data_IF_714109614058
#
_entry.id   IF_714109614058
#
_cell.length_a   1.000
_cell.length_b   1.000
_cell.length_c   1.000
_cell.angle_alpha   90.00
_cell.angle_beta   90.00
_cell.angle_gamma   90.00
#
_symmetry.space_group_name_H-M   'P 1'
#
loop_
_entity.id
_entity.type
_entity.pdbx_description
1 polymer ?
#
# COMPACT_ATOMS: atom_id res chain seq x y z
N UNK A 1 86.77 -57.05 -25.98
CA UNK A 1 85.94 -58.10 -26.27
C UNK A 1 84.65 -57.96 -26.13
N UNK A 2 84.07 -58.59 -27.51
CA UNK A 2 83.64 -59.28 -27.66
C UNK A 2 81.88 -59.62 -27.38
N UNK A 3 80.94 -59.64 -28.05
CA UNK A 3 80.51 -60.50 -29.11
C UNK A 3 79.61 -60.12 -29.66
N UNK A 4 79.63 -60.25 -30.90
CA UNK A 4 78.36 -60.35 -31.75
C UNK A 4 77.14 -61.29 -31.44
N UNK A 5 76.02 -61.31 -31.49
CA UNK A 5 75.05 -62.50 -32.21
C UNK A 5 73.73 -61.95 -32.92
N UNK A 6 73.65 -62.21 -34.21
CA UNK A 6 72.68 -62.17 -35.24
C UNK A 6 71.54 -63.23 -34.86
N UNK A 7 70.03 -62.86 -34.99
CA UNK A 7 69.32 -63.51 -35.62
C UNK A 7 68.39 -63.03 -36.36
N UNK A 8 67.88 -63.02 -37.63
CA UNK A 8 67.57 -63.09 -38.50
C UNK A 8 65.60 -63.51 -38.15
N UNK A 9 64.45 -63.16 -38.38
CA UNK A 9 63.58 -64.03 -39.23
C UNK A 9 62.17 -63.09 -38.86
N UNK A 10 61.35 -62.80 -40.60
CA UNK A 10 60.09 -63.37 -40.33
C UNK A 10 59.50 -61.66 -40.31
N UNK A 11 59.15 -61.15 -41.68
CA UNK A 11 58.29 -60.13 -41.99
C UNK A 11 56.46 -61.27 -41.95
N UNK A 12 55.79 -60.54 -41.35
CA UNK A 12 54.30 -60.90 -41.29
C UNK A 12 53.59 -59.78 -42.08
N UNK A 13 53.57 -59.67 -43.08
CA UNK A 13 52.26 -58.73 -43.18
C UNK A 13 50.67 -58.98 -43.22
N UNK A 14 50.19 -57.84 -41.65
CA UNK A 14 48.97 -57.90 -41.63
C UNK A 14 48.19 -56.86 -42.10
N UNK A 15 47.32 -57.12 -43.51
CA UNK A 15 46.68 -55.80 -43.65
C UNK A 15 45.31 -56.05 -42.98
N UNK A 16 45.59 -55.38 -41.93
CA UNK A 16 44.29 -54.82 -41.06
C UNK A 16 43.20 -53.51 -42.22
N UNK A 17 41.87 -54.67 -42.58
CA UNK A 17 41.29 -53.84 -42.69
C UNK A 17 40.45 -52.81 -42.00
N UNK A 18 40.54 -51.23 -41.27
CA UNK A 18 40.53 -50.59 -40.88
C UNK A 18 38.71 -49.98 -41.16
N UNK A 19 37.59 -50.63 -40.75
CA UNK A 19 36.35 -50.09 -40.49
C UNK A 19 36.77 -48.64 -40.02
N UNK A 20 36.59 -47.81 -40.37
CA UNK A 20 36.30 -46.62 -39.75
C UNK A 20 34.56 -46.23 -39.30
N UNK A 21 34.65 -47.07 -38.13
CA UNK A 21 33.45 -46.70 -37.50
C UNK A 21 33.08 -45.42 -37.21
N UNK A 22 32.42 -44.76 -37.67
CA UNK A 22 31.82 -43.23 -37.65
C UNK A 22 31.12 -43.50 -36.57
N UNK A 23 31.33 -42.40 -35.42
CA UNK A 23 30.72 -42.26 -34.27
C UNK A 23 29.16 -42.64 -34.63
N UNK A 24 28.16 -43.13 -34.68
CA UNK A 24 26.90 -42.80 -34.63
C UNK A 24 26.14 -41.77 -33.57
N UNK A 25 25.97 -40.63 -34.07
CA UNK A 25 25.58 -39.55 -33.12
C UNK A 25 24.38 -40.34 -32.66
N UNK A 26 24.46 -40.97 -31.42
CA UNK A 26 23.09 -41.44 -30.99
C UNK A 26 22.10 -40.51 -30.41
N UNK A 27 20.70 -40.08 -31.58
CA UNK A 27 20.23 -39.24 -31.11
C UNK A 27 19.68 -39.08 -29.64
N UNK A 28 19.40 -37.82 -29.06
CA UNK A 28 20.00 -37.80 -27.68
C UNK A 28 18.31 -37.83 -27.48
N UNK A 29 17.24 -38.56 -26.50
CA UNK A 29 16.07 -38.21 -26.09
C UNK A 29 16.13 -36.91 -25.52
N UNK A 30 14.93 -36.27 -25.60
CA UNK A 30 14.15 -35.38 -25.08
C UNK A 30 13.01 -34.97 -25.19
N UNK A 31 12.17 -34.42 -24.35
CA UNK A 31 10.78 -33.84 -23.85
C UNK A 31 11.06 -32.54 -24.34
N UNK A 32 9.84 -32.01 -25.84
CA UNK A 32 9.19 -30.76 -26.34
C UNK A 32 7.88 -30.71 -25.96
N UNK A 33 7.47 -29.30 -26.09
CA UNK A 33 6.71 -28.98 -25.85
C UNK A 33 6.64 -27.47 -26.44
N UNK A 34 5.37 -27.46 -27.19
CA UNK A 34 4.98 -26.33 -28.75
C UNK A 34 5.11 -25.12 -27.46
N UNK A 35 5.31 -24.13 -27.79
CA UNK A 35 5.30 -22.51 -26.72
C UNK A 35 3.68 -22.30 -26.81
N UNK A 36 3.28 -21.65 -26.10
CA UNK A 36 2.07 -21.47 -25.75
C UNK A 36 1.53 -19.95 -26.09
N UNK A 37 0.92 -19.62 -26.86
CA UNK A 37 0.48 -18.03 -27.21
C UNK A 37 -0.54 -17.89 -26.55
N UNK A 38 -1.03 -17.25 -25.44
CA UNK A 38 -2.40 -17.06 -25.13
C UNK A 38 -2.38 -15.39 -24.46
N UNK A 39 -3.62 -14.83 -24.38
CA UNK A 39 -3.45 -13.02 -23.26
C UNK A 39 -3.52 -14.19 -21.69
N UNK A 40 -2.67 -13.38 -21.21
CA UNK A 40 -1.98 -12.97 -19.97
C UNK A 40 -1.89 -12.34 -18.67
N UNK A 41 -2.44 -11.84 -17.71
CA UNK A 41 -1.70 -10.72 -16.99
C UNK A 41 -0.77 -11.57 -15.91
N UNK A 42 0.73 -10.26 -15.74
CA UNK A 42 1.21 -10.47 -14.75
C UNK A 42 0.89 -9.71 -14.09
N UNK A 43 0.95 -10.52 -12.54
CA UNK A 43 0.54 -9.90 -11.11
C UNK A 43 1.99 -9.98 -10.26
N UNK A 44 1.78 -9.17 -9.60
CA UNK A 44 2.52 -8.47 -8.79
C UNK A 44 2.88 -9.14 -7.30
N UNK A 45 3.32 -9.60 -6.33
CA UNK A 45 2.99 -9.32 -4.90
C UNK A 45 4.13 -8.57 -4.16
N UNK A 46 3.34 -7.70 -3.18
CA UNK A 46 4.02 -7.05 -2.46
C UNK A 46 3.83 -7.32 -0.98
N UNK A 47 4.87 -7.10 0.12
CA UNK A 47 4.27 -7.21 1.17
C UNK A 47 3.67 -5.92 1.87
N UNK A 48 2.23 -5.67 2.72
CA UNK A 48 1.76 -4.62 2.92
C UNK A 48 1.69 -4.47 4.30
N UNK A 49 1.19 -3.38 4.86
CA UNK A 49 1.16 -3.01 6.33
C UNK A 49 -0.23 -2.67 6.02
N UNK A 50 -1.71 -3.15 7.05
CA UNK A 50 -2.76 -2.63 7.27
C UNK A 50 -2.47 -1.26 8.17
N UNK A 51 -2.95 -0.18 7.72
CA UNK A 51 -3.44 1.19 8.11
C UNK A 51 -4.19 1.93 8.30
N UNK A 52 -4.98 2.64 9.66
CA UNK A 52 -5.71 3.69 9.50
C UNK A 52 -5.68 4.74 8.80
N UNK A 53 -6.87 4.76 8.34
CA UNK A 53 -6.63 6.16 7.54
C UNK A 53 -6.79 7.34 8.22
N UNK A 54 -7.31 7.09 9.17
CA UNK A 54 -6.82 8.69 10.13
C UNK A 54 -6.80 7.86 12.09
N UNK A 55 -5.85 8.64 12.06
CA UNK A 55 -5.70 8.49 13.61
C UNK A 55 -5.20 9.17 14.48
N UNK A 56 -6.26 9.56 15.74
CA UNK A 56 -5.76 10.67 16.55
C UNK A 56 -5.50 10.16 18.05
N UNK A 57 -4.95 10.95 18.60
CA UNK A 57 -4.58 11.03 19.89
C UNK A 57 -5.57 11.98 20.72
N UNK A 58 -6.43 11.68 21.14
CA UNK A 58 -7.37 12.71 22.18
C UNK A 58 -5.89 13.55 23.31
N UNK A 59 -6.37 14.16 23.43
CA UNK A 59 -5.98 15.28 24.50
C UNK A 59 -7.03 16.71 24.78
N UNK A 60 -6.77 16.79 26.49
CA UNK A 60 -7.41 17.76 26.84
C UNK A 60 -6.93 19.38 26.40
N UNK A 61 -8.34 20.11 25.89
CA UNK A 61 -7.83 21.37 26.07
C UNK A 61 -7.67 22.09 27.51
N UNK A 62 -8.28 21.42 28.11
CA UNK A 62 -8.63 22.40 29.40
C UNK A 62 -7.98 21.17 30.45
N UNK A 63 -7.23 21.76 31.65
CA UNK A 63 -6.63 20.77 32.85
C UNK A 63 -7.93 21.16 34.15
N UNK A 64 -7.79 19.66 34.56
CA UNK A 64 -8.87 19.75 35.54
C UNK A 64 -8.37 17.81 36.15
N UNK A 65 -9.34 17.62 36.98
CA UNK A 65 -9.75 16.05 37.33
C UNK A 65 -10.59 15.23 36.43
N UNK A 66 -10.56 14.36 35.69
CA UNK A 66 -11.64 13.44 35.06
C UNK A 66 -12.29 12.95 36.03
N UNK A 67 -14.21 13.09 36.30
CA UNK A 67 -14.87 13.20 36.38
C UNK A 67 -15.59 11.80 36.08
N UNK A 68 -16.07 12.21 34.99
CA UNK A 68 -16.55 10.89 34.48
C UNK A 68 -15.92 10.18 33.20
N UNK A 69 -16.07 9.00 32.58
CA UNK A 69 -16.13 8.48 31.14
C UNK A 69 -16.87 8.06 30.94
N UNK A 70 -17.79 8.04 29.96
CA UNK A 70 -18.46 7.76 28.86
C UNK A 70 -18.17 6.37 27.89
N UNK A 71 -17.34 5.61 28.06
CA UNK A 71 -17.54 4.93 26.97
C UNK A 71 -16.23 3.42 27.44
N UNK A 72 -15.94 2.27 27.07
CA UNK A 72 -15.46 1.25 27.36
C UNK A 72 -14.52 1.31 26.83
N UNK A 73 -13.28 1.21 26.99
CA UNK A 73 -11.83 0.64 26.16
C UNK A 73 -11.94 -0.21 25.10
N UNK A 74 -11.72 0.05 23.67
CA UNK A 74 -11.95 -0.48 22.88
C UNK A 74 -13.22 -0.65 22.25
N UNK A 75 -14.64 0.08 22.58
CA UNK A 75 -15.72 0.33 21.79
C UNK A 75 -15.44 1.73 20.33
N UNK A 76 -16.32 1.24 19.87
CA UNK A 76 -16.80 2.26 18.39
C UNK A 76 -17.33 3.46 19.19
N UNK A 77 -16.58 4.33 18.44
CA UNK A 77 -17.72 5.93 18.69
C UNK A 77 -17.54 6.87 16.83
N UNK A 78 -18.41 7.21 17.53
CA UNK A 78 -18.98 8.23 16.07
C UNK A 78 -18.63 9.79 17.00
N UNK A 79 -18.06 10.78 15.26
CA UNK A 79 -17.90 11.75 15.81
C UNK A 79 -18.75 13.00 16.52
N UNK A 80 -17.81 13.45 17.47
CA UNK A 80 -18.99 14.73 18.48
C UNK A 80 -19.38 13.95 19.62
N UNK A 81 -19.31 12.20 19.64
CA UNK A 81 -19.49 11.45 20.88
C UNK A 81 -18.81 11.67 22.15
N UNK A 82 -19.45 12.16 23.39
CA UNK A 82 -18.67 12.35 24.60
C UNK A 82 -17.48 11.41 24.81
N UNK A 83 -16.85 11.13 25.26
CA UNK A 83 -15.84 10.60 26.08
C UNK A 83 -15.48 10.76 27.35
N UNK A 84 -14.94 11.98 27.78
CA UNK A 84 -14.60 12.28 28.72
C UNK A 84 -15.28 13.32 29.47
N UNK A 85 -15.54 13.92 30.93
CA UNK A 85 -15.94 14.91 31.72
C UNK A 85 -14.93 15.27 32.29
N UNK A 86 -14.26 16.46 32.66
CA UNK A 86 -13.62 17.22 33.33
C UNK A 86 -14.33 17.95 34.35
N UNK A 87 -13.57 17.65 36.04
CA UNK A 87 -14.27 19.06 36.80
C UNK A 87 -14.86 20.30 36.48
N UNK A 88 -15.88 20.94 35.66
CA UNK A 88 -16.47 21.65 35.19
C UNK A 88 -16.41 23.04 36.65
N UNK A 89 -16.40 22.84 37.42
CA UNK A 89 -17.27 24.32 38.74
C UNK A 89 -16.29 25.27 38.92
N UNK A 90 -15.09 24.65 38.12
CA UNK A 90 -14.05 25.85 38.72
C UNK A 90 -14.54 27.26 36.82
N UNK A 91 -14.82 25.96 35.84
CA UNK A 91 -15.23 27.14 34.42
C UNK A 91 -16.78 27.41 34.51
N UNK A 92 -17.52 26.80 35.37
CA UNK A 92 -18.97 27.59 35.73
C UNK A 92 -19.25 28.49 36.26
N UNK A 93 -17.59 28.80 37.26
CA UNK A 93 -17.81 30.20 38.16
C UNK A 93 -17.13 30.97 37.16
N UNK A 94 -16.33 31.28 36.18
CA UNK A 94 -15.10 31.56 35.19
C UNK A 94 -16.54 32.75 34.03
N UNK A 95 -17.41 31.64 33.66
CA UNK A 95 -18.77 31.84 32.58
C UNK A 95 -19.62 32.83 33.80
N UNK A 96 -19.47 32.49 34.74
CA UNK A 96 -20.49 33.43 35.96
C UNK A 96 -20.10 34.89 36.05
N UNK A 97 -18.63 34.85 36.46
CA UNK A 97 -18.03 35.79 36.30
C UNK A 97 -18.12 36.67 35.24
N UNK A 98 -17.43 36.13 34.35
CA UNK A 98 -17.87 36.57 32.79
C UNK A 98 -19.07 37.08 31.94
N UNK A 99 -19.95 36.68 32.44
CA UNK A 99 -21.39 37.24 32.85
C UNK A 99 -21.82 38.55 33.02
N UNK A 100 -21.41 38.19 34.28
CA UNK A 100 -21.59 39.45 35.44
C UNK A 100 -21.32 40.44 34.75
N UNK A 101 -19.46 40.44 34.08
CA UNK A 101 -18.72 41.70 33.65
C UNK A 101 -19.48 42.45 32.04
N UNK A 102 -20.13 41.38 31.89
CA UNK A 102 -20.56 41.96 30.10
C UNK A 102 -21.71 42.65 30.50
N UNK A 103 -22.93 41.99 31.79
CA UNK A 103 -23.76 42.96 31.85
C UNK A 103 -23.68 44.45 32.55
N UNK A 104 -22.38 44.82 33.17
CA UNK A 104 -21.93 45.66 33.77
C UNK A 104 -21.34 46.64 32.96
N UNK A 105 -20.69 46.16 31.55
CA UNK A 105 -20.06 46.78 30.69
C UNK A 105 -21.93 47.29 29.38
N UNK A 106 -22.24 46.58 29.60
CA UNK A 106 -23.71 46.88 28.68
C UNK A 106 -24.82 47.78 29.46
N UNK A 107 -24.22 47.90 30.77
CA UNK A 107 -25.19 48.84 31.35
C UNK A 107 -24.28 50.19 31.64
N UNK A 108 -23.00 50.40 31.83
CA UNK A 108 -22.39 51.34 31.36
C UNK A 108 -22.17 52.04 29.79
N UNK A 109 -22.87 51.37 28.89
CA UNK A 109 -22.73 51.92 27.21
C UNK A 109 -23.96 52.17 27.29
N UNK A 110 -25.10 51.94 28.08
CA UNK A 110 -26.43 51.66 27.72
C UNK A 110 -26.86 53.53 28.49
N UNK A 111 -25.86 53.75 30.00
CA UNK A 111 -26.54 54.88 30.19
C UNK A 111 -25.79 55.95 29.40
N UNK A 112 -24.37 55.73 28.86
CA UNK A 112 -23.13 56.81 27.89
C UNK A 112 -24.17 57.15 26.70
N UNK A 113 -25.01 56.02 25.85
CA UNK A 113 -25.87 56.48 25.31
C UNK A 113 -26.99 57.24 25.04
N UNK A 114 -27.63 56.99 26.34
CA UNK A 114 -28.77 57.75 26.77
C UNK A 114 -27.98 59.40 26.79
N UNK A 115 -27.36 59.73 27.79
CA UNK A 115 -26.93 60.94 27.90
C UNK A 115 -26.30 61.58 26.41
N UNK A 116 -25.53 61.01 25.65
CA UNK A 116 -25.34 61.33 24.24
C UNK A 116 -26.86 61.65 23.70
N UNK A 117 -27.87 60.99 23.91
CA UNK A 117 -29.13 61.21 23.15
C UNK A 117 -29.89 62.82 24.08
N UNK A 118 -29.80 62.60 25.48
CA UNK A 118 -29.48 64.16 25.92
C UNK A 118 -28.84 65.04 25.35
N UNK A 119 -27.76 64.78 25.41
CA UNK A 119 -26.72 66.07 24.82
C UNK A 119 -26.94 66.55 23.91
N UNK A 120 -27.31 65.48 22.17
CA UNK A 120 -27.41 65.73 20.86
C UNK A 120 -29.28 66.68 21.04
N UNK A 121 -29.95 66.37 21.70
CA UNK A 121 -31.13 67.63 22.15
C UNK A 121 -30.92 68.69 22.96
N UNK A 122 -30.46 69.01 23.40
CA UNK A 122 -29.77 70.07 23.96
C UNK A 122 -28.56 70.83 23.09
N UNK A 123 -27.77 70.09 22.23
CA UNK A 123 -26.76 70.84 21.53
C UNK A 123 -27.70 71.76 20.11
N UNK A 124 -28.73 71.30 19.86
CA UNK A 124 -29.86 71.19 18.67
C UNK A 124 -30.76 72.67 18.99
N UNK A 125 -30.96 72.88 20.49
CA UNK A 125 -31.44 73.56 21.06
C UNK A 125 -30.48 75.26 21.73
N UNK A 126 -29.36 74.79 21.51
CA UNK A 126 -28.10 75.39 21.33
C UNK A 126 -27.98 76.15 22.68
N UNK A 127 -27.96 74.87 24.09
CA UNK A 127 -27.60 74.96 25.20
C UNK A 127 -26.29 74.72 25.31
N UNK A 128 -25.74 73.71 24.77
CA UNK A 128 -24.62 73.07 25.14
C UNK A 128 -23.28 73.32 24.12
N UNK A 129 -22.13 73.37 24.17
CA UNK A 129 -21.13 73.48 23.25
C UNK A 129 -21.20 72.11 22.54
N UNK A 130 -21.05 71.57 21.04
CA UNK A 130 -20.40 71.18 20.62
C UNK A 130 -19.66 70.30 20.92
N UNK A 131 -18.27 70.74 21.26
CA UNK A 131 -17.03 69.87 22.31
C UNK A 131 -17.65 69.04 22.91
N UNK A 132 -19.37 69.01 23.93
CA UNK A 132 -19.26 68.22 25.18
C UNK A 132 -19.96 67.34 24.75
N UNK A 133 -21.06 67.39 23.71
CA UNK A 133 -21.22 66.37 22.06
C UNK A 133 -20.07 65.02 22.02
N UNK A 134 -18.98 65.96 21.11
CA UNK A 134 -17.63 65.29 20.76
C UNK A 134 -17.05 64.33 21.79
N UNK A 135 -17.05 64.53 23.05
CA UNK A 135 -16.92 64.18 24.39
C UNK A 135 -17.70 62.84 24.72
N UNK A 136 -19.02 63.15 24.81
CA UNK A 136 -19.92 61.89 25.25
C UNK A 136 -20.08 61.29 24.10
N UNK A 137 -19.60 61.33 22.78
CA UNK A 137 -19.15 60.09 21.47
C UNK A 137 -18.43 59.21 21.80
N UNK A 138 -17.21 59.88 22.46
CA UNK A 138 -16.14 59.13 22.67
C UNK A 138 -15.74 58.47 23.83
N UNK A 139 -17.09 58.67 24.70
CA UNK A 139 -17.38 58.24 25.73
C UNK A 139 -17.72 56.91 25.45
N UNK A 140 -19.20 56.95 24.22
CA UNK A 140 -19.70 55.85 24.04
C UNK A 140 -19.10 55.03 23.76
N UNK A 141 -17.85 55.45 22.48
CA UNK A 141 -17.11 54.68 21.63
C UNK A 141 -15.93 53.73 22.57
N UNK A 142 -15.76 53.94 23.93
CA UNK A 142 -15.18 54.01 25.05
C UNK A 142 -15.50 52.52 25.96
N UNK A 143 -16.81 53.00 25.97
CA UNK A 143 -18.10 52.17 26.59
C UNK A 143 -18.25 50.83 25.62
N UNK A 144 -18.48 50.91 24.42
CA UNK A 144 -18.63 50.04 23.30
C UNK A 144 -17.72 48.92 23.51
N UNK A 145 -16.21 49.56 23.19
CA UNK A 145 -15.12 49.00 23.03
C UNK A 145 -15.00 47.69 24.72
N UNK A 146 -15.19 48.30 25.36
CA UNK A 146 -15.02 47.66 26.53
C UNK A 146 -16.37 46.44 26.56
N UNK A 147 -17.88 46.89 26.55
CA UNK A 147 -18.70 45.88 26.19
C UNK A 147 -17.86 44.70 24.89
N UNK A 148 -17.66 45.09 24.24
CA UNK A 148 -16.97 44.24 23.00
C UNK A 148 -15.87 43.42 23.61
N UNK A 149 -15.09 43.85 24.48
CA UNK A 149 -13.92 42.82 25.10
C UNK A 149 -14.68 42.29 26.40
N UNK A 150 -15.00 42.63 26.70
CA UNK A 150 -16.00 41.66 28.02
C UNK A 150 -16.77 40.45 27.25
N UNK A 151 -17.25 40.65 26.13
CA UNK A 151 -18.35 39.96 25.33
C UNK A 151 -17.18 38.80 24.67
N UNK A 152 -16.15 39.18 24.52
CA UNK A 152 -14.80 38.08 24.05
C UNK A 152 -14.26 37.34 25.16
N UNK A 153 -14.36 37.87 26.36
CA UNK A 153 -13.90 37.16 27.56
C UNK A 153 -15.43 36.21 27.76
N UNK A 154 -16.13 36.43 27.74
CA UNK A 154 -17.22 35.63 27.75
C UNK A 154 -17.40 34.49 27.25
N UNK A 155 -17.46 34.58 25.62
CA UNK A 155 -16.90 33.69 24.87
C UNK A 155 -16.09 32.74 25.53
N UNK A 156 -15.21 33.17 25.52
CA UNK A 156 -13.59 32.70 25.62
C UNK A 156 -13.94 31.69 27.09
N UNK A 157 -14.70 32.14 28.14
CA UNK A 157 -15.12 31.42 29.18
C UNK A 157 -15.86 29.99 28.97
N UNK A 158 -16.44 30.33 27.80
CA UNK A 158 -17.66 29.65 27.25
C UNK A 158 -17.53 28.18 26.69
N UNK A 159 -16.22 28.69 25.93
CA UNK A 159 -15.60 27.87 25.30
C UNK A 159 -14.79 26.76 26.07
N UNK A 160 -14.10 27.37 27.15
CA UNK A 160 -13.44 27.01 28.08
C UNK A 160 -14.55 25.98 28.88
N UNK A 161 -15.70 26.28 28.95
CA UNK A 161 -16.45 25.65 29.69
C UNK A 161 -17.23 23.95 28.62
N UNK A 162 -17.28 24.17 27.77
CA UNK A 162 -17.48 23.38 26.19
C UNK A 162 -16.52 22.45 26.37
N UNK A 163 -15.30 22.58 26.43
CA UNK A 163 -14.02 21.92 26.41
C UNK A 163 -13.85 20.90 27.67
N UNK A 164 -14.26 21.29 28.77
CA UNK A 164 -14.47 20.33 29.61
C UNK A 164 -15.68 18.80 29.48
N UNK A 165 -16.10 18.89 28.47
CA UNK A 165 -16.38 18.08 27.82
C UNK A 165 -15.76 17.51 26.30
N UNK A 166 -14.88 16.73 26.71
CA UNK A 166 -13.92 15.93 25.70
C UNK A 166 -14.84 14.89 24.44
N UNK A 167 -14.64 14.88 23.48
CA UNK A 167 -15.52 14.47 22.60
C UNK A 167 -14.48 13.69 21.06
N UNK A 168 -15.17 13.24 20.83
CA UNK A 168 -13.90 12.42 19.44
C UNK A 168 -14.41 13.21 18.61
N UNK A 169 -13.07 13.53 17.74
CA UNK A 169 -12.87 14.26 16.76
C UNK A 169 -13.57 13.36 15.23
N UNK A 170 -13.09 12.35 15.32
CA UNK A 170 -13.45 11.51 14.38
C UNK A 170 -14.58 10.06 14.97
N UNK A 171 -15.02 9.56 13.71
CA UNK A 171 -15.63 8.25 14.07
C UNK A 171 -14.45 6.91 13.70
N UNK A 172 -14.58 6.06 14.90
CA UNK A 172 -13.68 4.76 14.73
C UNK A 172 -13.49 4.26 16.14
N UNK A 173 -12.28 3.15 16.03
CA UNK A 173 -12.09 2.61 17.31
C UNK A 173 -11.21 2.63 18.20
N UNK A 174 -11.89 3.05 19.60
CA UNK A 174 -10.78 3.88 20.87
C UNK A 174 -9.87 2.53 20.92
N UNK A 175 -8.43 2.92 21.71
CA UNK A 175 -7.61 2.15 21.91
C UNK A 175 -7.78 1.38 23.29
N UNK A 176 -6.90 0.06 23.89
CA UNK A 176 -7.61 -0.04 24.82
C UNK A 176 -6.65 0.86 26.16
N UNK A 177 -6.04 1.27 25.60
CA UNK A 177 -5.13 2.35 26.64
C UNK A 177 -5.59 3.63 26.88
N UNK A 178 -6.23 3.44 27.87
CA UNK A 178 -6.75 4.85 28.44
C UNK A 178 -6.76 5.40 29.77
N UNK A 179 -7.09 6.35 29.64
CA UNK A 179 -7.05 7.22 31.11
C UNK A 179 -8.20 7.29 32.36
N UNK A 180 -8.27 6.82 33.46
CA UNK A 180 -9.07 6.15 34.32
C UNK A 180 -9.95 7.81 35.08
N UNK A 181 -10.92 7.67 35.37
CA UNK A 181 -11.50 8.19 36.45
C UNK A 181 -10.79 8.77 37.64
N UNK A 182 -10.66 9.97 38.23
CA UNK A 182 -9.78 10.49 38.80
C UNK A 182 -8.98 10.99 38.99
N UNK A 183 -8.43 10.77 37.71
CA UNK A 183 -6.59 11.22 37.44
C UNK A 183 -6.92 12.85 36.54
N UNK A 184 -5.69 13.54 37.29
CA UNK A 184 -5.26 15.17 36.63
C UNK A 184 -5.15 15.37 35.08
N UNK A 185 -5.75 15.79 34.23
CA UNK A 185 -5.17 15.99 32.69
C UNK A 185 -4.79 17.41 32.64
N UNK A 186 -3.85 17.74 32.42
CA UNK A 186 -3.50 18.68 31.90
C UNK A 186 -3.37 19.12 30.06
N UNK A 187 -3.72 20.28 30.40
CA UNK A 187 -3.99 20.64 28.88
C UNK A 187 -2.91 20.65 27.62
N UNK A 188 -3.11 19.72 26.62
CA UNK A 188 -2.30 19.72 25.92
C UNK A 188 -1.42 18.23 25.61
N UNK A 189 -0.57 18.28 26.72
CA UNK A 189 0.17 16.90 27.70
C UNK A 189 -0.38 15.31 27.35
N UNK A 190 -1.49 15.53 28.34
CA UNK A 190 -1.56 14.24 28.69
C UNK A 190 -2.93 13.70 27.63
N UNK A 191 -2.08 12.59 27.18
CA UNK A 191 -2.87 11.50 26.42
C UNK A 191 -3.96 10.76 26.97
N UNK A 192 -5.18 11.09 26.49
CA UNK A 192 -6.24 10.25 27.05
C UNK A 192 -6.64 8.97 26.64
N UNK A 193 -6.70 9.06 25.48
CA UNK A 193 -7.45 7.40 24.54
C UNK A 193 -7.13 8.19 23.18
N UNK A 194 -6.67 6.84 22.21
CA UNK A 194 -6.70 7.31 20.55
C UNK A 194 -7.78 6.77 19.95
N UNK A 195 -8.28 7.50 19.12
CA UNK A 195 -9.28 7.03 18.19
C UNK A 195 -8.51 6.61 16.84
N UNK A 196 -8.92 5.66 15.90
CA UNK A 196 -9.07 5.42 14.53
C UNK A 196 -9.98 4.84 13.69
N UNK A 197 -10.08 5.64 12.40
CA UNK A 197 -10.52 4.75 11.50
C UNK A 197 -10.60 3.47 11.49
N UNK A 198 -11.59 2.98 10.98
CA UNK A 198 -11.41 1.44 10.91
C UNK A 198 -12.23 1.21 9.01
N UNK A 199 -12.75 1.62 8.75
CA UNK A 199 -13.58 2.12 7.68
C UNK A 199 -13.39 3.25 6.92
N UNK A 200 -13.18 3.46 5.69
CA UNK A 200 -12.23 2.86 5.08
C UNK A 200 -10.73 2.23 5.97
N UNK A 201 -9.89 1.55 5.56
CA UNK A 201 -8.58 1.08 5.63
C UNK A 201 -7.50 1.24 4.31
N UNK A 202 -6.25 1.52 4.97
CA UNK A 202 -5.19 1.25 4.51
C UNK A 202 -4.00 0.07 4.24
N UNK A 203 -3.73 -0.61 3.06
CA UNK A 203 -2.78 -1.01 2.66
C UNK A 203 -1.61 -0.54 2.50
N UNK A 204 -0.57 -0.35 3.10
CA UNK A 204 0.50 0.66 2.61
C UNK A 204 1.76 -0.63 2.31
N UNK A 205 2.03 -0.24 1.13
CA UNK A 205 3.75 -1.18 0.64
C UNK A 205 4.08 -0.01 -0.56
N UNK A 206 5.15 -0.77 -1.12
CA UNK A 206 6.09 0.01 -1.44
C UNK A 206 6.56 -0.87 -2.86
N UNK A 207 7.14 -0.02 -3.91
CA UNK A 207 6.91 -0.62 -5.37
C UNK A 207 8.71 -0.09 -5.83
N UNK A 208 9.36 -0.47 -6.82
CA UNK A 208 10.89 -0.04 -6.92
C UNK A 208 10.46 0.88 -8.31
N UNK A 209 11.42 1.82 -8.06
CA UNK A 209 11.16 3.03 -9.35
C UNK A 209 11.34 2.50 -10.47
N UNK A 210 11.49 1.22 -10.90
CA UNK A 210 11.92 0.36 -12.32
C UNK A 210 10.74 0.36 -12.34
N UNK A 211 9.76 -0.38 -11.01
CA UNK A 211 8.56 -0.58 -11.41
C UNK A 211 7.52 0.49 -11.40
N UNK A 212 7.76 1.22 -10.71
CA UNK A 212 6.90 2.60 -11.17
C UNK A 212 6.97 3.47 -12.45
N UNK A 213 8.28 3.43 -13.00
CA UNK A 213 8.43 3.78 -14.56
C UNK A 213 7.91 2.97 -15.27
N UNK A 214 7.80 1.68 -15.40
CA UNK A 214 7.20 0.69 -16.21
C UNK A 214 5.43 0.93 -16.04
N UNK A 215 4.97 1.13 -15.03
CA UNK A 215 3.94 1.33 -14.60
C UNK A 215 3.47 3.06 -15.07
N UNK A 216 4.41 3.35 -15.24
CA UNK A 216 3.78 4.91 -16.46
C UNK A 216 4.52 5.06 -17.31
N UNK A 217 5.46 4.59 -17.83
CA UNK A 217 6.18 4.62 -19.42
C UNK A 217 5.83 3.30 -20.28
N UNK A 218 5.39 2.34 -19.66
CA UNK A 218 5.30 0.70 -20.55
C UNK A 218 4.23 1.64 -21.71
N UNK A 219 4.40 0.59 -22.49
CA UNK A 219 3.46 0.87 -23.59
C UNK A 219 1.86 1.22 -23.73
N UNK A 220 1.77 2.23 -23.91
CA UNK A 220 0.17 2.72 -23.75
C UNK A 220 -0.59 2.04 -24.45
N UNK A 221 -1.91 1.26 -24.07
CA UNK A 221 -2.51 0.79 -25.00
C UNK A 221 -3.20 1.96 -25.93
N UNK A 222 -2.89 2.22 -27.40
CA UNK A 222 -3.36 3.10 -28.03
C UNK A 222 -4.93 3.18 -27.54
N UNK A 223 -5.08 4.56 -27.45
CA UNK A 223 -5.92 5.17 -26.86
C UNK A 223 -7.30 5.07 -28.27
N UNK A 224 -8.06 3.88 -27.27
CA UNK A 224 -9.44 3.56 -28.47
C UNK A 224 -10.11 3.67 -27.25
N UNK A 225 -11.40 5.26 -28.03
CA UNK A 225 -12.12 5.79 -27.23
C UNK A 225 -11.42 6.96 -26.02
N UNK A 226 -10.65 7.26 -25.99
CA UNK A 226 -10.25 8.54 -24.91
C UNK A 226 -10.59 8.17 -23.63
N UNK A 227 -11.04 7.06 -23.23
CA UNK A 227 -11.06 6.82 -21.99
C UNK A 227 -9.76 6.51 -21.02
N UNK A 228 -9.50 6.97 -19.48
CA UNK A 228 -8.40 6.94 -18.77
C UNK A 228 -8.21 5.60 -18.33
N UNK A 229 -6.98 4.61 -18.50
CA UNK A 229 -6.60 3.90 -18.20
C UNK A 229 -7.19 3.29 -16.64
N UNK A 230 -8.13 2.50 -16.61
CA UNK A 230 -8.55 1.79 -14.92
C UNK A 230 -7.35 1.75 -14.51
N UNK A 231 -7.47 2.05 -13.43
CA UNK A 231 -6.02 1.29 -12.35
C UNK A 231 -6.19 0.15 -11.87
N UNK A 232 -5.05 -0.50 -11.70
CA UNK A 232 -4.77 -2.07 -11.67
C UNK A 232 -5.47 -2.62 -10.33
N UNK A 233 -6.33 -3.40 -10.42
CA UNK A 233 -6.93 -4.18 -9.23
C UNK A 233 -5.51 -4.60 -7.85
N UNK A 234 -6.08 -4.52 -6.88
CA UNK A 234 -5.35 -4.69 -5.91
C UNK A 234 -6.20 -5.84 -5.09
N UNK A 235 -5.93 -7.34 -4.82
CA UNK A 235 -6.52 -8.21 -3.63
C UNK A 235 -5.35 -8.26 -2.65
N UNK A 236 -6.16 -8.73 -1.55
CA UNK A 236 -5.21 -8.95 0.11
C UNK A 236 -5.82 -10.60 -0.26
N UNK A 237 -4.13 -10.86 0.73
CA UNK A 237 -4.24 -12.78 0.95
C UNK A 237 -3.33 -12.00 2.87
N UNK A 238 -4.28 -12.52 3.52
CA UNK A 238 -4.01 -11.80 4.44
C UNK A 238 -2.71 -13.34 5.64
N UNK A 239 -2.21 -12.90 6.39
CA UNK A 239 -0.96 -13.91 6.85
C UNK A 239 -1.67 -15.02 7.20
N UNK A 240 -2.91 -15.93 7.38
CA UNK A 240 -3.58 -16.96 7.52
C UNK A 240 -2.96 -17.58 5.95
N UNK A 241 -3.13 -17.21 4.79
CA UNK A 241 -3.36 -17.27 3.66
C UNK A 241 -4.92 -17.68 2.83
N UNK A 242 -6.09 -16.72 4.03
CA UNK A 242 -6.90 -16.46 3.77
C UNK A 242 -7.19 -15.40 3.01
N UNK A 243 -7.99 -15.16 1.33
CA UNK A 243 -7.92 -14.05 0.79
C UNK A 243 -9.31 -12.92 0.80
N UNK A 244 -9.15 -12.02 0.84
CA UNK A 244 -9.78 -10.68 1.22
C UNK A 244 -10.88 -10.25 0.40
N UNK A 245 -12.50 -10.29 0.57
CA UNK A 245 -12.72 -10.47 -0.40
C UNK A 245 -13.58 -9.29 -1.56
N UNK A 246 -12.60 -7.76 -0.66
CA UNK A 246 -12.70 -6.89 -1.30
C UNK A 246 -11.49 -6.40 -2.30
N UNK A 247 -12.44 -6.12 -3.13
CA UNK A 247 -10.80 -5.40 -4.06
C UNK A 247 -10.66 -3.81 -4.67
N UNK A 248 -9.88 -3.80 -4.45
CA UNK A 248 -9.30 -2.18 -4.32
C UNK A 248 -8.90 -1.85 -5.73
N UNK A 249 -9.06 -0.62 -6.24
CA UNK A 249 -8.91 -0.01 -7.30
C UNK A 249 -8.67 1.40 -7.20
N UNK A 250 -8.48 1.82 -5.86
CA UNK A 250 -7.72 3.14 -5.38
C UNK A 250 -6.73 3.20 -4.63
N UNK A 251 -5.73 3.94 -5.34
CA UNK A 251 -4.15 3.79 -4.64
C UNK A 251 -4.39 5.64 -4.64
N UNK A 252 -3.44 5.56 -3.61
CA UNK A 252 -2.72 7.02 -3.19
C UNK A 252 -1.01 6.84 -3.37
N UNK A 253 -0.51 7.45 -4.47
CA UNK A 253 0.74 7.47 -3.87
C UNK A 253 1.65 8.48 -3.37
N UNK A 254 2.40 8.28 -2.83
CA UNK A 254 3.51 9.35 -1.67
C UNK A 254 4.23 9.85 -3.33
N UNK A 255 4.41 11.37 -2.97
CA UNK A 255 4.90 12.53 -3.77
C UNK A 255 6.57 12.07 -3.93
N UNK A 256 7.20 11.09 -3.32
CA UNK A 256 8.44 10.94 -3.48
C UNK A 256 8.75 9.67 -3.17
N UNK A 257 10.29 9.64 -4.00
CA UNK A 257 10.85 8.08 -3.63
C UNK A 257 11.33 8.09 -2.26
N UNK A 258 11.54 7.24 -1.36
CA UNK A 258 12.56 6.73 -0.51
C UNK A 258 13.82 6.81 -0.59
N UNK A 259 14.82 8.10 -0.42
CA UNK A 259 16.08 8.23 -0.39
C UNK A 259 16.99 7.12 -0.47
N UNK A 260 16.48 6.33 1.12
CA UNK A 260 16.99 5.21 1.85
C UNK A 260 16.91 3.89 0.80
N UNK A 261 15.69 4.06 0.18
CA UNK A 261 15.50 2.61 -0.45
C UNK A 261 14.98 2.17 -1.82
N UNK A 262 15.00 3.86 -2.83
CA UNK A 262 14.66 4.15 -3.71
C UNK A 262 13.35 3.53 -4.00
N UNK A 263 12.56 3.23 -3.30
CA UNK A 263 11.26 2.79 -3.75
C UNK A 263 10.07 3.90 -3.28
N UNK A 264 8.79 3.50 -4.20
CA UNK A 264 7.75 4.35 -4.23
C UNK A 264 6.82 3.96 -3.14
N UNK A 265 6.58 4.42 -2.37
CA UNK A 265 4.80 3.97 -1.43
C UNK A 265 3.74 4.38 -1.55
N UNK A 266 3.19 3.27 -1.75
CA UNK A 266 2.08 3.61 -1.93
C UNK A 266 0.26 2.94 -1.24
N UNK A 267 -0.55 3.39 -1.43
CA UNK A 267 -1.52 2.92 -0.19
C UNK A 267 -2.64 2.20 -1.04
N UNK A 268 -3.11 1.63 -1.10
CA UNK A 268 -4.21 0.57 -1.76
C UNK A 268 -5.07 0.87 -0.59
N UNK A 269 -6.46 1.91 -0.94
CA UNK A 269 -7.80 1.47 0.29
C UNK A 269 -8.90 0.42 0.03
N UNK A 270 -9.39 0.01 0.86
CA UNK A 270 -9.83 -1.33 1.18
C UNK A 270 -11.14 -0.48 1.82
N UNK A 271 -12.45 -1.11 1.43
CA UNK A 271 -13.48 -1.01 2.56
C UNK A 271 -13.57 -2.17 3.23
N UNK A 272 -13.65 -1.84 4.51
CA UNK A 272 -13.29 -2.77 5.92
C UNK A 272 -14.93 -2.87 6.92
N UNK A 273 -15.81 -2.84 6.39
CA UNK A 273 -17.30 -2.81 6.91
C UNK A 273 -17.38 -3.59 8.22
N UNK A 274 -16.85 -5.05 7.88
CA UNK A 274 -17.01 -6.08 8.90
C UNK A 274 -15.61 -6.01 9.79
N UNK A 275 -14.78 -4.93 9.65
CA UNK A 275 -13.57 -4.84 10.39
C UNK A 275 -12.65 -5.98 10.91
N UNK A 276 -12.54 -6.70 10.14
CA UNK A 276 -11.78 -8.23 9.90
C UNK A 276 -10.12 -7.60 9.72
N UNK A 277 -10.07 -6.39 9.16
CA UNK A 277 -8.83 -5.57 8.79
C UNK A 277 -8.55 -4.51 10.03
N UNK A 278 -7.58 -5.50 10.69
CA UNK A 278 -6.89 -4.50 12.20
C UNK A 278 -5.02 -3.34 11.84
N UNK A 279 -5.13 -2.13 11.81
CA UNK A 279 -4.19 -1.82 11.87
C UNK A 279 -3.21 -2.22 12.60
N UNK A 280 -1.94 -2.37 11.93
CA UNK A 280 -0.65 -3.12 12.58
C UNK A 280 -0.89 -4.10 11.82
N UNK A 281 -1.78 -5.42 11.34
CA UNK A 281 -1.56 -6.74 10.64
C UNK A 281 -0.66 -6.24 9.44
N UNK A 282 -0.37 -7.32 9.01
CA UNK A 282 0.53 -7.57 7.56
C UNK A 282 -0.67 -8.45 6.80
N UNK A 283 -0.13 -8.05 5.14
CA UNK A 283 -1.21 -8.57 4.31
C UNK A 283 -0.18 -8.60 3.25
N UNK A 284 -0.17 -9.96 2.09
CA UNK A 284 0.31 -9.36 0.97
C UNK A 284 -0.49 -9.06 -0.06
N UNK A 285 -0.24 -7.66 -1.04
CA UNK A 285 -0.77 -7.07 -1.76
C UNK A 285 -0.70 -7.61 -3.14
N UNK A 286 -1.85 -8.29 -3.80
CA UNK A 286 -1.41 -8.43 -5.39
C UNK A 286 -1.91 -7.87 -5.93
N UNK A 287 -1.31 -7.19 -7.20
CA UNK A 287 -1.70 -5.89 -7.79
C UNK A 287 -1.65 -6.56 -9.33
N UNK A 288 -2.81 -6.59 -10.01
CA UNK A 288 -2.79 -7.47 -11.36
C UNK A 288 -2.21 -6.20 -12.42
N UNK A 289 -1.61 -6.85 -12.91
CA UNK A 289 -0.85 -6.09 -14.22
C UNK A 289 -1.51 -5.90 -15.22
N UNK A 290 -1.04 -5.12 -16.68
CA UNK A 290 -1.63 -4.90 -17.56
C UNK A 290 -2.09 -6.41 -18.14
N UNK A 291 -2.86 -6.44 -18.97
CA UNK A 291 -3.26 -7.59 -19.44
C UNK A 291 -2.78 -7.86 -20.75
N UNK A 292 -1.37 -8.68 -20.77
CA UNK A 292 -0.15 -8.77 -22.15
C UNK A 292 -1.11 -9.44 -23.30
N UNK A 293 -1.73 -9.10 -24.59
CA UNK A 293 -2.32 -10.14 -25.52
C UNK A 293 -1.69 -10.61 -26.33
N UNK A 294 -1.49 -12.00 -26.76
CA UNK A 294 -0.73 -13.16 -27.21
C UNK A 294 0.47 -13.41 -26.65
N UNK A 295 0.53 -12.95 -25.67
CA UNK A 295 1.89 -13.46 -25.57
C UNK A 295 2.58 -15.03 -25.73
N UNK A 296 3.75 -14.68 -25.38
CA UNK A 296 4.59 -16.00 -25.57
C UNK A 296 5.21 -17.08 -24.41
N UNK A 297 4.78 -17.58 -24.10
CA UNK A 297 5.16 -18.26 -22.94
C UNK A 297 5.58 -19.67 -22.96
N UNK A 298 7.05 -19.61 -22.41
CA UNK A 298 8.01 -20.73 -21.89
C UNK A 298 8.26 -20.86 -20.46
N UNK A 299 8.06 -22.59 -20.53
CA UNK A 299 8.53 -23.08 -19.46
C UNK A 299 9.83 -22.35 -18.48
N UNK A 300 9.67 -22.15 -17.72
CA UNK A 300 11.14 -21.91 -16.79
C UNK A 300 12.51 -23.13 -16.56
N UNK A 301 11.43 -24.28 -16.75
CA UNK A 301 12.66 -25.07 -16.97
C UNK A 301 13.27 -25.34 -17.97
N UNK A 302 12.59 -24.79 -19.23
CA UNK A 302 13.06 -24.78 -20.68
C UNK A 302 14.49 -23.81 -21.12
N UNK A 303 14.38 -22.91 -20.09
CA UNK A 303 15.50 -21.80 -19.94
C UNK A 303 16.51 -21.83 -19.65
N UNK A 304 17.84 -21.61 -20.02
CA UNK A 304 19.14 -21.55 -20.10
C UNK A 304 19.44 -20.50 -19.62
N UNK A 305 20.41 -20.01 -18.29
CA UNK A 305 20.96 -18.93 -18.35
C UNK A 305 22.33 -19.17 -18.20
N UNK A 306 23.13 -18.50 -19.59
CA UNK A 306 24.46 -18.74 -19.55
C UNK A 306 25.46 -17.24 -20.14
N UNK A 307 26.06 -16.96 -18.74
CA UNK A 307 26.62 -15.38 -17.98
C UNK A 307 24.91 -14.54 -18.13
N UNK A 308 24.95 -13.37 -18.76
CA UNK A 308 23.99 -12.45 -18.40
C UNK A 308 22.66 -12.55 -19.40
N UNK A 309 22.78 -14.12 -20.76
CA UNK A 309 22.33 -13.85 -21.30
C UNK A 309 21.19 -15.25 -21.45
N UNK A 310 19.62 -15.17 -21.99
CA UNK A 310 18.77 -16.65 -21.95
C UNK A 310 18.37 -17.15 -22.86
N UNK A 311 18.93 -18.45 -23.05
CA UNK A 311 18.79 -19.07 -24.28
C UNK A 311 17.92 -20.36 -23.78
N UNK A 312 17.30 -21.08 -24.88
CA UNK A 312 15.93 -21.67 -25.04
C UNK A 312 16.76 -22.50 -26.32
N UNK A 313 16.62 -24.04 -26.65
CA UNK A 313 16.68 -25.01 -26.77
C UNK A 313 15.47 -25.12 -28.11
N UNK A 314 14.98 -25.17 -29.35
CA UNK A 314 14.36 -25.07 -30.05
C UNK A 314 14.79 -26.31 -30.72
N UNK A 315 13.63 -27.22 -31.62
CA UNK A 315 14.01 -28.11 -31.85
C UNK A 315 13.56 -27.78 -33.65
N UNK A 316 14.53 -27.82 -34.19
CA UNK A 316 14.75 -27.50 -35.86
C UNK A 316 14.32 -28.50 -36.22
N UNK A 317 13.82 -27.95 -38.04
CA UNK A 317 12.77 -28.71 -39.37
C UNK A 317 13.73 -29.72 -39.46
N UNK A 318 14.96 -30.69 -39.30
CA UNK A 318 15.95 -32.00 -39.76
C UNK A 318 15.71 -32.17 -38.00
N UNK A 319 15.16 -32.03 -37.53
CA UNK A 319 15.18 -32.92 -35.88
C UNK A 319 16.44 -32.43 -34.85
N UNK A 320 17.50 -31.28 -35.23
CA UNK A 320 18.39 -31.22 -34.75
C UNK A 320 17.71 -30.00 -33.45
N UNK A 321 19.17 -29.97 -32.44
CA UNK A 321 18.95 -28.81 -31.13
C UNK A 321 19.28 -27.78 -32.36
N UNK A 322 18.79 -26.38 -32.04
CA UNK A 322 19.38 -25.19 -31.95
C UNK A 322 18.69 -24.58 -31.02
N UNK A 323 20.02 -23.90 -30.81
CA UNK A 323 20.36 -22.62 -29.15
C UNK A 323 19.78 -21.28 -29.88
N UNK A 324 18.64 -21.04 -29.24
CA UNK A 324 17.67 -19.64 -29.83
C UNK A 324 18.34 -18.71 -28.29
N UNK A 325 18.64 -17.36 -28.75
CA UNK A 325 18.70 -16.34 -27.52
C UNK A 325 17.50 -15.52 -27.79
N UNK A 326 16.74 -15.79 -26.48
CA UNK A 326 15.64 -15.18 -25.82
C UNK A 326 15.72 -14.06 -24.97
N UNK A 327 15.09 -13.25 -25.09
CA UNK A 327 14.83 -12.11 -24.43
C UNK A 327 13.60 -11.98 -23.56
N UNK A 328 13.62 -12.42 -21.95
CA UNK A 328 12.61 -13.20 -21.30
C UNK A 328 12.33 -11.42 -20.84
N UNK A 329 10.68 -11.99 -20.23
CA UNK A 329 10.07 -10.98 -19.64
C UNK A 329 9.69 -11.28 -18.18
N UNK A 330 8.60 -11.03 -17.75
CA UNK A 330 7.92 -11.05 -16.57
C UNK A 330 7.62 -12.79 -16.32
N UNK A 331 7.40 -13.70 -14.98
CA UNK A 331 7.07 -14.73 -14.71
C UNK A 331 5.72 -14.49 -14.63
N UNK A 332 5.01 -15.44 -15.24
CA UNK A 332 3.81 -16.26 -14.83
C UNK A 332 3.11 -17.23 -14.66
N UNK A 333 3.11 -17.47 -13.22
CA UNK A 333 3.27 -18.91 -12.81
C UNK A 333 4.66 -19.61 -12.92
N UNK A 334 4.86 -20.89 -13.74
CA UNK A 334 5.70 -21.75 -13.80
C UNK A 334 5.98 -21.42 -14.84
N UNK A 335 6.14 -20.24 -16.05
CA UNK A 335 6.90 -19.54 -17.09
C UNK A 335 7.00 -18.51 -17.05
N UNK A 336 8.31 -17.91 -18.03
CA UNK A 336 8.34 -16.68 -18.53
C UNK A 336 7.54 -16.22 -19.66
N UNK A 337 7.51 -14.96 -19.95
CA UNK A 337 6.96 -14.00 -20.89
C UNK A 337 8.00 -14.18 -21.85
N UNK A 338 8.25 -14.49 -22.58
CA UNK A 338 9.28 -14.04 -23.92
C UNK A 338 8.97 -12.69 -24.74
N UNK A 339 9.60 -11.90 -24.62
CA UNK A 339 9.63 -10.62 -25.22
C UNK A 339 10.05 -10.21 -27.03
N UNK A 340 10.91 -11.83 -27.20
CA UNK A 340 11.60 -11.65 -28.23
C UNK A 340 12.35 -12.96 -28.50
N UNK A 341 12.60 -13.65 -29.89
CA UNK A 341 13.54 -14.78 -29.82
C UNK A 341 12.41 -15.92 -29.72
N UNK A 342 11.38 -15.83 -30.01
CA UNK A 342 10.41 -17.31 -29.94
C UNK A 342 9.25 -16.66 -30.88
N UNK A 343 8.78 -18.09 -31.69
CA UNK A 343 7.56 -17.52 -32.48
C UNK A 343 6.68 -18.84 -32.13
N UNK A 344 5.20 -18.59 -31.97
CA UNK A 344 4.14 -19.64 -31.61
C UNK A 344 4.58 -21.23 -32.52
N UNK A 345 4.90 -21.43 -33.51
CA UNK A 345 5.15 -22.66 -33.97
C UNK A 345 6.45 -23.27 -33.43
N UNK A 346 7.46 -22.44 -32.87
CA UNK A 346 8.15 -23.38 -31.89
C UNK A 346 8.14 -24.43 -31.35
N UNK A 347 8.77 -25.57 -30.96
CA UNK A 347 9.11 -26.58 -30.28
C UNK A 347 10.48 -26.28 -29.30
N UNK A 348 9.78 -26.41 -28.22
CA UNK A 348 10.91 -26.06 -26.96
C UNK A 348 11.42 -27.18 -26.35
N UNK A 349 12.72 -27.33 -25.88
CA UNK A 349 13.07 -28.30 -25.39
C UNK A 349 12.84 -28.70 -23.59
N UNK A 350 11.85 -29.19 -23.47
CA UNK A 350 11.35 -29.13 -21.80
C UNK A 350 12.15 -29.89 -20.68
N UNK A 351 12.87 -31.27 -21.45
CA UNK A 351 13.71 -32.06 -20.32
C UNK A 351 14.74 -32.78 -21.36
N UNK A 352 15.70 -33.04 -20.60
CA UNK A 352 16.74 -33.62 -21.34
C UNK A 352 17.75 -32.58 -22.15
N UNK A 353 18.28 -31.57 -21.46
CA UNK A 353 18.75 -30.19 -21.50
C UNK A 353 20.14 -30.65 -20.96
N UNK A 354 20.60 -31.75 -20.11
CA UNK A 354 21.89 -32.16 -19.69
C UNK A 354 22.91 -32.09 -20.71
N UNK A 355 23.87 -31.79 -21.25
CA UNK A 355 24.73 -31.65 -21.99
C UNK A 355 24.28 -31.67 -23.40
N UNK A 356 22.83 -31.60 -23.65
CA UNK A 356 23.08 -31.48 -25.20
C UNK A 356 23.79 -29.85 -25.77
N UNK A 357 24.20 -30.56 -26.99
CA UNK A 357 24.66 -29.37 -27.67
C UNK A 357 24.28 -28.94 -29.07
N UNK A 358 24.33 -27.57 -29.56
CA UNK A 358 23.69 -27.19 -30.35
C UNK A 358 24.19 -28.92 -32.23
N UNK A 359 23.05 -28.47 -32.32
CA UNK A 359 23.34 -29.10 -34.32
C UNK A 359 23.19 -30.75 -33.60
N UNK A 360 23.31 -31.47 -32.44
CA UNK A 360 22.78 -32.97 -32.15
C UNK A 360 21.69 -33.75 -32.48
N UNK A 361 21.10 -34.43 -33.31
CA UNK A 361 19.86 -35.51 -33.62
C UNK A 361 19.14 -35.52 -32.16
N UNK A 362 17.82 -35.09 -31.88
CA UNK A 362 17.03 -35.05 -31.17
C UNK A 362 16.03 -36.35 -31.76
N UNK A 363 15.86 -37.31 -30.52
CA UNK A 363 14.75 -38.28 -30.59
C UNK A 363 13.65 -37.23 -29.85
N UNK A 364 12.90 -36.80 -30.16
CA UNK A 364 11.87 -35.71 -29.79
C UNK A 364 10.65 -36.65 -28.91
N UNK A 365 10.25 -36.29 -27.85
CA UNK A 365 9.03 -37.45 -26.89
C UNK A 365 7.75 -35.44 -26.80
N UNK A 366 6.86 -35.70 -27.78
CA UNK A 366 6.05 -34.41 -27.65
C UNK A 366 5.60 -34.40 -25.68
N UNK A 367 5.27 -33.71 -24.87
CA UNK A 367 4.37 -34.12 -23.89
C UNK A 367 3.99 -32.72 -24.18
N UNK A 368 2.54 -32.51 -22.95
CA UNK A 368 1.95 -31.40 -22.43
C UNK A 368 2.46 -30.39 -21.16
N UNK A 369 1.80 -29.29 -20.54
CA UNK A 369 1.60 -28.46 -20.12
C UNK A 369 1.22 -29.59 -18.45
N UNK A 370 0.07 -30.16 -19.00
CA UNK A 370 -0.65 -31.45 -17.78
C UNK A 370 0.23 -32.19 -17.32
N UNK A 371 1.52 -32.84 -18.41
CA UNK A 371 2.06 -34.38 -17.83
C UNK A 371 3.88 -33.27 -16.97
N UNK A 372 3.68 -32.41 -17.42
CA UNK A 372 4.90 -31.41 -16.65
C UNK A 372 4.47 -30.83 -15.24
N UNK A 373 3.43 -30.98 -14.95
CA UNK A 373 2.67 -30.40 -13.91
C UNK A 373 2.99 -28.72 -13.72
N UNK A 374 2.68 -27.92 -15.19
CA UNK A 374 2.69 -26.92 -15.05
C UNK A 374 1.76 -26.03 -15.07
N UNK A 375 1.47 -24.75 -13.76
CA UNK A 375 0.74 -24.12 -13.79
C UNK A 375 0.77 -22.53 -14.12
N UNK A 376 -0.22 -21.51 -15.07
CA UNK A 376 -0.38 -20.23 -15.28
C UNK A 376 -0.28 -19.33 -14.07
N UNK A 377 -1.36 -20.08 -13.06
CA UNK A 377 -1.63 -19.32 -11.85
C UNK A 377 -0.03 -19.40 -10.84
N UNK A 378 0.03 -18.34 -10.00
CA UNK A 378 1.05 -18.84 -8.85
C UNK A 378 0.55 -19.49 -8.59
N UNK A 379 1.50 -20.92 -8.16
CA UNK A 379 0.77 -21.54 -6.99
C UNK A 379 1.65 -21.03 -5.50
N UNK A 380 0.37 -21.09 -4.95
CA UNK A 380 0.48 -20.53 -3.71
C UNK A 380 0.82 -22.23 -2.93
N UNK A 381 1.84 -21.84 -1.94
CA UNK A 381 2.83 -23.21 -1.69
C UNK A 381 1.97 -23.84 -0.06
N UNK A 382 0.63 -24.16 -0.80
CA UNK A 382 -0.53 -24.94 0.02
C UNK A 382 -0.24 -25.96 0.25
N UNK A 383 1.16 -26.94 0.45
CA UNK A 383 1.63 -28.41 0.53
C UNK A 383 0.41 -28.82 1.35
N UNK A 384 -0.45 -29.39 1.54
CA UNK A 384 -1.19 -29.96 2.28
C UNK A 384 -0.38 -31.38 2.10
N UNK A 385 -0.03 -31.13 3.57
CA UNK A 385 0.88 -32.93 3.88
C UNK A 385 -0.19 -33.36 4.75
N UNK A 386 -1.40 -34.28 3.96
CA UNK A 386 -2.01 -35.06 4.86
C UNK A 386 -1.45 -36.27 5.10
N UNK A 387 -0.85 -36.36 6.16
CA UNK A 387 -0.31 -36.96 7.33
C UNK A 387 -1.33 -38.17 8.50
N UNK A 388 -1.93 -38.77 7.57
CA UNK A 388 -2.59 -40.12 8.09
C UNK A 388 -1.88 -40.99 9.08
N UNK A 389 -1.90 -40.35 10.58
CA UNK A 389 -1.43 -40.96 11.59
C UNK A 389 -2.64 -41.90 11.86
N UNK A 390 -2.27 -43.23 11.58
CA UNK A 390 -2.96 -44.27 12.01
C UNK A 390 -2.41 -44.98 13.60
N UNK A 391 -3.44 -44.60 14.49
CA UNK A 391 -3.44 -44.47 15.84
C UNK A 391 -3.68 -46.06 15.71
N UNK A 392 -2.72 -46.63 16.80
CA UNK A 392 -2.97 -48.52 16.75
C UNK A 392 -3.04 -48.37 18.76
#
# INVERSE_FOLDING_TARGET
>A
MAAAVLCMGAAVFFTGCGSSTQPRSSAVSVKAMKVIQQDTSVSHDYSGQVKSTDAVVIKPKVSGSITEKYFRSGDLVHEGQALYKIDDRQYESEVLSARSNVEKARTALNNSMIDLGRYQKLLSSGAIAEQTVTTQEATVASNQSSYDDANALLQKAEENLDDTVIRAPISGKLSVDDVGVGTYATSGNTSLVSVGSINPIYVQFSISENEYLNFRTGDKPEREGGERPRPPKATLTLSNGQKYDEVSTEYIADRELSESTGTLTLKAVFDNADGVLLPGMFARVTVEGRPLKDAILVPQRAVQQVLDKSFVIVVGSDNKSVSRQVTLGDQVGSYYVVKSGLTKDDNVVVEGLTNLKEGQELNVTETTADELGLSLTSSDGSTSASASVSVK
#
